data_IF_640277617495
#
_entry.id   IF_640277617495
#
_cell.length_a   1.000
_cell.length_b   1.000
_cell.length_c   1.000
_cell.angle_alpha   90.00
_cell.angle_beta   90.00
_cell.angle_gamma   90.00
#
_symmetry.space_group_name_H-M   'P 1'
#
loop_
_entity.id
_entity.type
_entity.pdbx_description
1 polymer ?
#
# COMPACT_ATOMS: atom_id res chain seq x y z
N UNK A 1 -21.42 -27.59 -23.83
CA UNK A 1 -20.82 -28.99 -23.34
C UNK A 1 -19.16 -28.46 -23.63
N UNK A 2 -18.42 -28.12 -22.54
CA UNK A 2 -17.10 -27.74 -23.07
C UNK A 2 -16.35 -28.90 -23.47
N UNK A 3 -15.40 -29.21 -24.12
CA UNK A 3 -14.51 -30.29 -24.40
C UNK A 3 -12.96 -29.93 -23.37
N UNK A 4 -13.03 -30.82 -22.67
CA UNK A 4 -11.54 -30.94 -21.66
C UNK A 4 -10.44 -31.24 -22.77
N UNK A 5 -9.31 -29.98 -22.60
CA UNK A 5 -8.12 -30.29 -23.65
C UNK A 5 -7.20 -31.10 -22.73
N UNK A 6 -6.86 -32.31 -22.63
CA UNK A 6 -5.65 -33.04 -22.29
C UNK A 6 -3.86 -32.62 -22.26
N UNK A 7 -3.70 -32.31 -21.67
CA UNK A 7 -2.18 -31.97 -21.64
C UNK A 7 -1.43 -33.53 -21.27
N UNK A 8 -0.52 -33.80 -21.65
CA UNK A 8 0.60 -35.03 -21.07
C UNK A 8 1.73 -34.81 -20.51
N UNK A 9 1.58 -34.82 -18.99
CA UNK A 9 3.17 -34.32 -18.31
C UNK A 9 3.32 -35.88 -18.28
N UNK A 10 4.85 -35.66 -18.39
CA UNK A 10 5.64 -37.54 -18.71
C UNK A 10 5.47 -38.75 -17.87
N UNK A 11 4.87 -38.50 -17.01
CA UNK A 11 4.45 -39.52 -16.34
C UNK A 11 2.97 -40.46 -16.24
N UNK A 12 2.61 -40.38 -17.44
CA UNK A 12 1.61 -41.14 -17.42
C UNK A 12 0.04 -40.72 -17.23
N UNK A 13 0.13 -39.71 -15.96
CA UNK A 13 -1.42 -39.43 -15.52
C UNK A 13 -2.25 -38.22 -16.09
N UNK A 14 -2.85 -38.80 -17.23
CA UNK A 14 -3.87 -37.13 -17.56
C UNK A 14 -3.95 -36.36 -16.49
N UNK A 15 -3.85 -35.41 -16.23
CA UNK A 15 -4.44 -33.81 -15.49
C UNK A 15 -5.07 -32.97 -16.43
N UNK A 16 -6.78 -33.25 -16.16
CA UNK A 16 -7.58 -32.49 -16.92
C UNK A 16 -7.03 -31.05 -16.73
N UNK A 17 -6.81 -30.24 -18.12
CA UNK A 17 -6.83 -29.07 -17.31
C UNK A 17 -8.13 -28.48 -17.73
N UNK A 18 -8.66 -27.29 -16.95
CA UNK A 18 -9.87 -26.73 -16.59
C UNK A 18 -9.31 -25.34 -17.94
N UNK A 19 -10.52 -25.17 -18.76
CA UNK A 19 -10.24 -24.05 -19.47
C UNK A 19 -11.02 -22.65 -18.91
N UNK A 20 -10.07 -21.38 -19.15
CA UNK A 20 -10.55 -20.30 -18.42
C UNK A 20 -12.02 -19.69 -18.38
N UNK A 21 -12.28 -20.63 -19.52
CA UNK A 21 -13.91 -20.07 -20.14
C UNK A 21 -14.67 -20.26 -18.75
N UNK A 22 -14.61 -21.47 -18.36
CA UNK A 22 -15.29 -21.97 -17.04
C UNK A 22 -15.34 -21.08 -15.91
N UNK A 23 -14.40 -20.78 -15.62
CA UNK A 23 -14.12 -19.67 -14.37
C UNK A 23 -14.94 -18.33 -14.76
N UNK A 24 -14.77 -17.86 -16.36
CA UNK A 24 -15.64 -16.52 -16.42
C UNK A 24 -17.11 -17.06 -16.40
N UNK A 25 -17.59 -17.89 -16.88
CA UNK A 25 -19.23 -18.93 -16.40
C UNK A 25 -19.43 -18.26 -15.05
N UNK A 26 -18.75 -18.58 -13.92
CA UNK A 26 -18.72 -18.20 -12.21
C UNK A 26 -18.07 -16.96 -11.77
N UNK A 27 -17.96 -15.99 -12.66
CA UNK A 27 -17.38 -14.61 -12.12
C UNK A 27 -18.20 -14.16 -11.11
N UNK A 28 -17.73 -13.66 -10.21
CA UNK A 28 -18.15 -12.80 -9.33
C UNK A 28 -19.00 -14.06 -8.30
N UNK A 29 -19.09 -15.13 -8.46
CA UNK A 29 -19.98 -16.17 -7.34
C UNK A 29 -19.19 -15.87 -6.39
N UNK A 30 -20.22 -15.80 -4.63
CA UNK A 30 -19.41 -15.49 -3.45
C UNK A 30 -18.24 -14.64 -3.41
N UNK A 31 -18.08 -13.52 -4.71
CA UNK A 31 -17.10 -12.63 -3.82
C UNK A 31 -17.77 -11.17 -3.92
N UNK A 32 -18.72 -11.00 -4.76
CA UNK A 32 -19.77 -10.18 -5.00
C UNK A 32 -20.41 -9.20 -4.13
N UNK A 33 -20.73 -9.96 -3.29
CA UNK A 33 -21.44 -9.60 -2.00
C UNK A 33 -20.61 -9.48 -0.48
N UNK A 34 -19.07 -9.15 -0.72
CA UNK A 34 -18.15 -8.65 0.19
C UNK A 34 -18.54 -7.25 0.15
N UNK A 35 -18.99 -6.35 1.32
CA UNK A 35 -18.71 -5.35 1.62
C UNK A 35 -17.26 -4.80 2.08
N UNK A 36 -17.30 -3.64 2.14
CA UNK A 36 -15.73 -2.97 2.40
C UNK A 36 -15.39 -3.42 4.08
N UNK A 37 -16.34 -3.62 4.71
CA UNK A 37 -15.75 -4.24 6.05
C UNK A 37 -15.01 -5.88 6.17
N UNK A 38 -15.75 -6.86 5.29
CA UNK A 38 -14.53 -7.77 5.22
C UNK A 38 -13.72 -8.17 4.34
N UNK A 39 -13.30 -6.83 3.58
CA UNK A 39 -12.00 -6.33 3.10
C UNK A 39 -10.93 -6.23 3.74
N UNK A 40 -9.50 -6.62 3.70
CA UNK A 40 -8.74 -5.66 4.64
C UNK A 40 -7.83 -5.13 3.14
N UNK A 41 -7.46 -3.75 3.37
CA UNK A 41 -7.01 -3.27 2.34
C UNK A 41 -5.39 -3.70 2.79
N UNK A 42 -4.26 -4.33 1.83
CA UNK A 42 -2.90 -4.48 2.49
C UNK A 42 -2.21 -2.98 2.23
N UNK A 43 -1.31 -3.27 3.19
CA UNK A 43 -0.35 -2.76 3.10
C UNK A 43 1.00 -2.70 2.42
N UNK A 44 1.63 -2.27 1.57
CA UNK A 44 2.77 -2.24 0.93
C UNK A 44 4.22 -1.56 1.95
N UNK A 45 5.24 -2.52 2.04
CA UNK A 45 6.34 -1.76 3.04
C UNK A 45 7.09 -2.08 2.61
N UNK A 46 8.17 -1.69 2.86
CA UNK A 46 9.64 -1.85 3.08
C UNK A 46 10.17 -2.60 4.02
N UNK A 47 10.63 -3.83 3.65
CA UNK A 47 11.28 -4.42 5.13
C UNK A 47 12.69 -3.64 5.55
N UNK A 48 12.83 -3.39 7.06
CA UNK A 48 13.76 -2.96 7.27
C UNK A 48 14.45 -3.95 8.17
N UNK A 49 15.42 -3.83 8.61
CA UNK A 49 16.48 -5.04 8.84
C UNK A 49 15.72 -5.27 10.42
N UNK A 50 14.85 -4.77 10.91
CA UNK A 50 14.03 -5.24 12.61
C UNK A 50 12.63 -5.48 12.48
N UNK A 51 12.51 -6.00 11.09
CA UNK A 51 10.98 -6.24 10.19
C UNK A 51 11.12 -7.75 10.96
N UNK A 52 9.82 -8.28 11.53
CA UNK A 52 9.56 -9.48 12.07
C UNK A 52 9.49 -10.49 10.72
N UNK A 53 8.99 -9.98 9.65
CA UNK A 53 8.82 -11.04 8.56
C UNK A 53 9.80 -11.30 7.96
N UNK A 54 11.39 -11.12 8.29
CA UNK A 54 12.21 -11.79 8.03
C UNK A 54 12.95 -12.84 8.62
N UNK A 55 12.31 -12.82 9.86
CA UNK A 55 12.48 -14.26 10.56
C UNK A 55 11.84 -15.24 10.17
N UNK A 56 10.13 -15.15 9.70
CA UNK A 56 9.14 -15.95 9.25
C UNK A 56 9.04 -16.53 7.66
N UNK A 57 9.87 -15.08 6.90
CA UNK A 57 9.79 -15.74 5.51
C UNK A 57 11.22 -16.13 5.02
N UNK A 58 11.14 -17.36 4.52
CA UNK A 58 12.07 -17.52 3.58
C UNK A 58 12.63 -16.90 2.57
N UNK A 59 14.14 -16.53 2.19
CA UNK A 59 14.38 -15.19 1.46
C UNK A 59 14.03 -14.07 1.29
N UNK A 60 13.72 -13.37 2.22
CA UNK A 60 12.93 -12.64 2.36
C UNK A 60 14.47 -11.34 3.07
N UNK A 61 14.67 -10.28 2.39
CA UNK A 61 15.96 -9.47 3.10
C UNK A 61 15.26 -7.90 3.50
N UNK A 62 15.80 -7.36 4.47
CA UNK A 62 16.13 -5.90 4.43
C UNK A 62 16.35 -5.22 2.92
N UNK A 63 15.18 -4.15 3.21
CA UNK A 63 15.34 -3.36 1.32
C UNK A 63 14.16 -3.99 0.60
N UNK A 64 13.53 -5.84 0.82
CA UNK A 64 12.52 -5.77 -0.07
C UNK A 64 10.94 -5.39 0.32
N UNK A 65 10.26 -5.35 -0.97
CA UNK A 65 8.72 -5.09 -0.52
C UNK A 65 7.89 -6.49 -0.29
N UNK A 66 7.10 -5.85 0.84
CA UNK A 66 6.19 -6.86 1.39
C UNK A 66 4.77 -6.10 1.34
N UNK A 67 3.78 -7.20 0.87
CA UNK A 67 2.36 -7.44 0.95
C UNK A 67 1.61 -7.85 2.55
N UNK A 68 1.37 -7.07 3.11
CA UNK A 68 1.27 -7.67 4.45
C UNK A 68 -0.18 -8.43 4.59
N UNK A 69 -1.20 -8.48 3.18
CA UNK A 69 -2.42 -9.56 3.41
C UNK A 69 -2.05 -10.65 2.37
N UNK A 70 -1.05 -10.82 0.91
CA UNK A 70 -1.20 -11.62 0.56
C UNK A 70 0.25 -12.16 0.55
N UNK A 71 0.97 -12.04 1.33
CA UNK A 71 2.38 -11.88 2.27
C UNK A 71 3.21 -12.84 1.18
N UNK A 72 3.25 -11.57 -0.12
CA UNK A 72 3.98 -12.09 -0.79
C UNK A 72 5.67 -10.41 -0.89
N UNK A 73 6.37 -11.05 -1.12
CA UNK A 73 7.63 -10.68 -1.57
C UNK A 73 8.19 -10.47 -2.73
N UNK A 74 8.31 -8.68 -3.43
CA UNK A 74 9.10 -8.82 -4.26
C UNK A 74 10.62 -8.07 -3.79
N UNK A 75 11.54 -8.12 -4.55
CA UNK A 75 12.71 -8.11 -4.47
C UNK A 75 13.13 -6.10 -4.35
N UNK A 76 13.38 -5.31 -3.51
CA UNK A 76 13.18 -4.16 -4.05
C UNK A 76 14.09 -3.24 -4.62
N UNK A 77 15.01 -3.91 -5.29
CA UNK A 77 15.53 -3.49 -6.61
C UNK A 77 14.47 -3.69 -8.01
N UNK A 78 14.14 -4.72 -8.04
CA UNK A 78 12.80 -5.01 -9.26
C UNK A 78 11.53 -4.13 -9.02
N UNK A 79 11.27 -3.13 -7.67
CA UNK A 79 10.24 -2.58 -7.24
C UNK A 79 8.82 -3.55 -7.70
N UNK A 80 7.90 -2.31 -7.93
CA UNK A 80 6.33 -2.28 -8.15
C UNK A 80 6.25 -1.34 -9.04
N UNK A 81 5.15 -1.62 -10.24
CA UNK A 81 4.68 -0.50 -10.74
C UNK A 81 3.34 -0.08 -9.96
N UNK A 82 3.25 1.12 -9.51
CA UNK A 82 1.94 1.40 -9.23
C UNK A 82 1.04 2.39 -9.75
N UNK A 83 -0.36 3.04 -9.55
CA UNK A 83 -1.38 3.90 -9.81
C UNK A 83 -1.52 4.65 -8.23
N UNK A 84 -1.02 5.74 -8.24
CA UNK A 84 -1.57 6.72 -7.38
C UNK A 84 -3.05 7.07 -6.89
N UNK A 85 -3.76 6.24 -6.42
CA UNK A 85 -5.21 6.79 -6.40
C UNK A 85 -5.72 7.83 -5.42
N UNK A 86 -5.17 7.64 -4.32
CA UNK A 86 -6.08 8.37 -3.31
C UNK A 86 -4.63 8.98 -2.01
N UNK A 87 -4.69 10.16 -1.60
CA UNK A 87 -3.78 10.53 -0.51
C UNK A 87 -4.41 11.25 1.18
N UNK A 88 -3.91 10.79 1.88
CA UNK A 88 -4.28 11.55 2.67
C UNK A 88 -3.45 11.53 3.92
N UNK A 89 -3.47 12.59 4.55
CA UNK A 89 -2.22 13.16 5.79
C UNK A 89 -3.14 12.66 7.04
N UNK A 90 -2.28 12.04 8.01
CA UNK A 90 -3.18 11.23 9.26
C UNK A 90 -1.99 11.90 10.30
N UNK A 91 -2.21 12.03 11.31
CA UNK A 91 -1.58 12.27 12.53
C UNK A 91 -2.07 10.84 13.54
N UNK A 92 -1.17 9.96 13.70
CA UNK A 92 -1.87 8.37 14.20
C UNK A 92 -1.03 8.89 15.90
N UNK A 93 -1.91 8.61 16.87
CA UNK A 93 -1.48 8.83 18.70
C UNK A 93 -1.15 7.38 19.13
N UNK A 94 -0.07 6.84 18.96
CA UNK A 94 0.28 5.56 19.61
C UNK A 94 0.36 5.13 21.31
N UNK A 95 0.36 3.80 21.47
CA UNK A 95 0.46 3.91 23.00
C UNK A 95 2.36 3.61 22.87
N UNK A 96 2.87 3.69 24.19
CA UNK A 96 3.93 3.43 24.00
C UNK A 96 4.21 1.50 23.88
N UNK A 97 5.39 1.59 23.11
CA UNK A 97 6.00 0.31 22.57
C UNK A 97 5.90 -0.69 23.63
N UNK A 98 5.09 -2.27 23.40
CA UNK A 98 4.79 -3.18 24.64
C UNK A 98 4.08 -2.49 25.37
N UNK A 99 3.49 -1.85 25.39
CA UNK A 99 2.04 -1.42 26.14
C UNK A 99 0.43 -1.39 25.31
N UNK A 100 -0.55 -2.22 25.75
CA UNK A 100 -1.37 -1.64 24.98
C UNK A 100 -1.47 -3.10 23.48
N UNK A 101 -2.74 -3.16 22.46
CA UNK A 101 -2.93 -4.44 21.62
C UNK A 101 -1.93 -3.64 20.37
N UNK A 102 -0.91 -2.97 20.36
CA UNK A 102 -0.88 -2.64 18.95
C UNK A 102 -1.66 -1.52 17.82
N UNK A 103 -2.75 -1.54 18.73
CA UNK A 103 -3.93 -0.42 17.63
C UNK A 103 -3.60 0.91 17.63
N UNK A 104 -4.16 1.94 17.08
CA UNK A 104 -3.58 3.49 17.65
C UNK A 104 -5.00 3.78 18.78
N UNK A 105 -4.23 4.41 19.72
CA UNK A 105 -5.09 5.28 20.40
C UNK A 105 -6.16 6.00 20.14
N UNK A 106 -5.37 7.10 19.18
CA UNK A 106 -6.54 7.94 18.29
C UNK A 106 -5.57 8.08 16.58
N UNK A 107 -6.61 8.71 15.88
CA UNK A 107 -6.68 8.90 14.29
C UNK A 107 -7.22 10.12 14.53
N UNK A 108 -6.46 11.36 13.67
CA UNK A 108 -6.62 12.41 13.61
C UNK A 108 -6.20 12.67 11.78
N UNK A 109 -7.45 13.16 11.09
CA UNK A 109 -6.96 13.91 9.91
C UNK A 109 -6.57 15.38 9.83
N UNK A 110 -7.09 15.63 8.40
CA UNK A 110 -6.38 16.64 8.11
C UNK A 110 -8.02 18.07 8.78
N UNK A 111 -7.45 19.03 9.60
CA UNK A 111 -8.43 19.96 10.20
C UNK A 111 -8.50 19.19 11.34
N UNK A 112 -8.78 18.52 12.25
CA UNK A 112 -8.49 17.94 13.13
C UNK A 112 -8.22 18.43 14.53
N UNK A 113 -8.27 19.06 16.03
CA UNK A 113 -7.71 19.44 16.50
C UNK A 113 -6.57 18.11 17.47
N UNK A 114 -5.38 18.74 17.29
CA UNK A 114 -4.53 17.98 17.64
C UNK A 114 -4.15 18.14 18.89
N UNK A 115 -3.61 16.87 19.86
CA UNK A 115 -3.19 17.17 21.22
C UNK A 115 -1.86 18.01 21.42
N UNK A 116 -1.98 18.99 22.22
CA UNK A 116 -0.45 19.06 22.72
C UNK A 116 0.83 18.16 22.55
N UNK A 117 1.61 18.55 22.08
CA UNK A 117 2.84 17.44 22.00
C UNK A 117 4.04 18.61 22.43
N UNK A 118 5.33 17.77 22.87
CA UNK A 118 6.46 18.35 22.99
C UNK A 118 7.27 17.23 22.37
N UNK A 119 9.04 17.73 22.23
CA UNK A 119 9.27 16.88 21.16
C UNK A 119 10.43 16.30 22.30
N UNK A 120 10.50 15.08 22.22
CA UNK A 120 11.58 14.24 22.45
C UNK A 120 12.93 14.04 22.20
N UNK A 121 14.03 13.71 22.69
CA UNK A 121 15.14 13.24 21.79
C UNK A 121 15.45 12.50 21.02
N UNK A 122 14.33 11.06 21.16
CA UNK A 122 14.09 10.38 20.00
C UNK A 122 13.53 11.02 18.59
N UNK A 123 13.41 12.08 18.84
CA UNK A 123 12.74 12.81 17.90
C UNK A 123 10.78 12.22 17.89
N UNK A 124 10.00 11.76 18.41
CA UNK A 124 8.93 11.85 18.67
C UNK A 124 8.06 12.65 19.03
N UNK A 125 6.81 12.98 19.03
CA UNK A 125 5.81 14.32 19.25
C UNK A 125 5.66 13.39 20.57
N UNK A 126 5.94 13.62 21.81
CA UNK A 126 4.68 13.22 22.96
C UNK A 126 3.51 14.22 23.08
N UNK A 127 2.59 13.16 23.93
CA UNK A 127 1.24 14.15 24.00
C UNK A 127 2.05 14.17 25.26
N UNK A 128 0.99 15.65 25.61
CA UNK A 128 1.71 16.07 27.07
C UNK A 128 0.20 15.64 28.13
N UNK A 129 0.84 15.12 28.94
CA UNK A 129 -0.23 14.12 29.81
C UNK A 129 -0.37 12.71 29.15
N UNK A 130 0.10 12.69 28.60
CA UNK A 130 -0.59 11.60 27.93
C UNK A 130 0.10 9.84 27.74
N UNK A 131 0.58 9.86 29.29
CA UNK A 131 1.22 8.91 29.57
C UNK A 131 2.34 8.12 28.62
N UNK A 132 2.91 8.67 27.82
CA UNK A 132 3.89 7.91 26.93
C UNK A 132 3.53 8.14 25.15
N UNK A 133 2.72 8.33 25.20
CA UNK A 133 1.75 7.88 24.09
C UNK A 133 2.33 9.36 22.95
N UNK A 134 2.59 8.91 21.61
CA UNK A 134 3.24 9.95 20.65
C UNK A 134 2.12 10.17 19.41
N UNK A 135 2.47 11.37 18.54
CA UNK A 135 1.85 11.28 17.69
C UNK A 135 2.76 11.64 16.82
N UNK A 136 2.32 10.30 15.69
CA UNK A 136 3.54 10.13 14.07
C UNK A 136 2.45 10.06 13.13
N UNK A 137 2.76 11.75 12.59
CA UNK A 137 2.69 12.25 11.32
C UNK A 137 2.84 11.03 10.20
N UNK A 138 1.41 10.71 9.42
CA UNK A 138 1.98 9.43 8.27
C UNK A 138 1.00 10.13 7.07
N UNK A 139 1.57 10.12 5.61
CA UNK A 139 1.17 10.23 4.55
C UNK A 139 0.69 8.58 3.88
N UNK A 140 -0.46 9.02 3.66
CA UNK A 140 -0.78 7.45 3.29
C UNK A 140 -1.21 7.77 1.80
N UNK A 141 -0.66 7.05 1.03
CA UNK A 141 -1.10 6.57 -0.45
C UNK A 141 -1.52 5.35 -0.28
N UNK A 142 -2.83 5.31 -1.16
CA UNK A 142 -4.25 4.38 -1.45
C UNK A 142 -3.18 4.72 -3.24
N UNK A 143 -2.92 3.20 -3.74
CA UNK A 143 -2.26 2.85 -4.76
C UNK A 143 -3.05 1.09 -5.55
N UNK A 144 -2.72 1.30 -6.60
CA UNK A 144 -3.24 -0.08 -7.31
C UNK A 144 -1.75 -0.56 -7.96
N UNK A 145 -1.24 -1.96 -7.43
CA UNK A 145 -0.19 -1.96 -7.50
C UNK A 145 -0.50 -3.01 -9.05
N UNK A 146 0.54 -2.83 -10.22
CA UNK A 146 -0.19 -3.20 -11.40
C UNK A 146 0.86 -4.44 -12.12
N UNK A 147 0.83 -5.59 -12.19
CA UNK A 147 1.58 -6.34 -12.34
C UNK A 147 1.91 -6.50 -14.01
N UNK A 148 2.93 -7.45 -14.13
CA UNK A 148 3.80 -7.77 -15.86
C UNK A 148 2.05 -8.00 -16.57
N UNK A 149 1.02 -8.37 -16.32
CA UNK A 149 -0.04 -9.58 -17.14
C UNK A 149 -1.08 -8.06 -16.95
N UNK A 150 -1.12 -6.86 -16.46
CA UNK A 150 -2.13 -5.72 -16.06
C UNK A 150 -2.87 -5.90 -14.87
N UNK A 151 -2.83 -7.08 -14.39
CA UNK A 151 -3.52 -6.98 -13.43
C UNK A 151 -3.49 -6.30 -12.03
N UNK A 152 -4.52 -6.02 -11.65
CA UNK A 152 -4.71 -5.38 -10.20
C UNK A 152 -4.56 -5.74 -8.81
N UNK A 153 -3.68 -4.61 -7.99
CA UNK A 153 -4.18 -4.56 -6.62
C UNK A 153 -4.23 -3.95 -5.45
N UNK A 154 -5.26 -3.99 -4.78
CA UNK A 154 -5.21 -2.42 -4.33
C UNK A 154 -4.44 -2.70 -3.15
N UNK A 155 -3.51 -1.53 -2.36
CA UNK A 155 -2.61 -1.59 -1.33
C UNK A 155 -2.65 0.05 -0.63
N UNK A 156 -1.99 0.08 0.34
CA UNK A 156 -2.15 1.60 1.14
C UNK A 156 -0.74 1.33 1.33
N UNK A 157 -0.19 2.43 1.26
CA UNK A 157 1.62 2.82 1.41
C UNK A 157 1.44 3.84 2.31
N UNK A 158 1.83 3.77 3.48
CA UNK A 158 1.99 4.55 4.46
C UNK A 158 3.46 4.77 4.46
N UNK A 159 3.79 6.24 4.53
CA UNK A 159 5.32 6.94 4.26
C UNK A 159 5.48 8.20 5.55
N UNK A 160 5.82 7.54 6.27
CA UNK A 160 6.15 8.18 7.96
C UNK A 160 7.98 8.77 8.09
N UNK A 161 8.06 9.51 9.03
CA UNK A 161 9.58 9.68 9.03
C UNK A 161 10.09 10.68 8.34
N UNK A 162 11.21 10.02 7.47
CA UNK A 162 12.35 10.39 6.43
C UNK A 162 11.42 10.38 5.20
N UNK A 163 10.47 9.18 4.99
CA UNK A 163 9.34 9.19 4.15
C UNK A 163 8.75 10.57 3.61
N UNK A 164 8.35 10.86 4.85
CA UNK A 164 7.50 12.51 4.60
C UNK A 164 8.37 12.76 3.17
N UNK A 165 9.36 13.10 3.45
CA UNK A 165 10.20 13.89 2.35
C UNK A 165 9.69 13.18 0.82
N UNK A 166 9.89 12.05 0.79
CA UNK A 166 9.60 11.49 -0.41
C UNK A 166 8.06 11.71 -0.77
N UNK A 167 6.87 11.53 0.07
CA UNK A 167 5.58 11.97 -0.39
C UNK A 167 5.81 12.96 -0.98
N UNK A 168 5.88 13.77 -0.39
CA UNK A 168 5.89 15.45 -0.20
C UNK A 168 6.56 15.29 -2.15
N UNK A 169 7.63 15.00 -2.61
CA UNK A 169 7.45 15.10 -3.79
C UNK A 169 7.24 14.41 -4.79
N UNK A 170 6.60 13.30 -4.50
CA UNK A 170 5.90 13.02 -5.14
C UNK A 170 4.31 13.20 -5.49
N UNK A 171 3.70 13.96 -4.04
CA UNK A 171 2.81 14.20 -4.49
C UNK A 171 2.91 15.96 -5.45
N UNK A 172 4.24 16.76 -5.27
CA UNK A 172 4.49 17.78 -6.08
C UNK A 172 4.66 17.31 -7.39
N UNK A 173 5.62 16.08 -7.45
CA UNK A 173 5.25 15.59 -9.31
C UNK A 173 3.97 15.59 -9.89
N UNK A 174 3.27 14.55 -9.01
CA UNK A 174 1.65 14.55 -9.65
C UNK A 174 1.57 16.15 -9.63
N UNK A 175 1.09 16.78 -9.33
CA UNK A 175 0.35 17.95 -8.70
C UNK A 175 0.99 19.17 -10.22
N UNK A 176 2.39 19.00 -10.86
CA UNK A 176 3.14 19.36 -11.68
C UNK A 176 2.68 18.67 -12.72
N UNK A 177 1.93 17.75 -13.65
CA UNK A 177 1.81 17.04 -14.46
C UNK A 177 0.75 17.82 -15.38
N UNK A 178 1.22 18.35 -16.47
CA UNK A 178 0.47 18.32 -17.45
C UNK A 178 -0.15 18.05 -19.38
N UNK A 179 -1.13 17.96 -19.06
CA UNK A 179 -1.61 16.99 -20.70
C UNK A 179 -2.50 18.31 -21.54
N UNK A 180 -1.88 18.10 -22.41
CA UNK A 180 -3.13 18.55 -23.41
C UNK A 180 -4.30 17.73 -23.87
N UNK A 181 -5.20 19.00 -24.04
CA UNK A 181 -6.72 17.89 -24.57
C UNK A 181 -6.53 17.92 -26.30
N UNK A 182 -8.17 17.82 -26.65
CA UNK A 182 -7.81 17.22 -28.16
C UNK A 182 -7.82 19.10 -28.98
N UNK A 183 -8.10 19.75 -27.93
CA UNK A 183 -8.14 21.20 -28.47
C UNK A 183 -6.28 22.11 -28.41
N UNK A 184 -5.78 21.23 -27.93
CA UNK A 184 -3.96 21.16 -27.08
C UNK A 184 -3.84 22.19 -25.92
N UNK A 185 -5.18 22.23 -25.49
CA UNK A 185 -5.08 23.11 -24.40
C UNK A 185 -4.55 22.44 -22.97
N UNK A 186 -3.56 22.76 -22.24
CA UNK A 186 -2.77 22.53 -21.08
C UNK A 186 -3.97 22.27 -19.97
N UNK A 187 -4.47 21.09 -19.03
CA UNK A 187 -4.93 20.51 -18.15
C UNK A 187 -4.05 20.01 -16.97
N UNK A 188 -4.03 19.69 -15.52
CA UNK A 188 -3.39 19.38 -14.71
C UNK A 188 -4.53 17.71 -15.03
N UNK A 189 -4.05 16.55 -15.05
CA UNK A 189 -4.91 15.15 -14.81
C UNK A 189 -4.88 14.75 -14.18
N UNK A 190 -5.77 13.69 -13.71
CA UNK A 190 -6.24 13.81 -12.36
C UNK A 190 -4.76 12.78 -11.29
N UNK A 191 -5.43 12.35 -10.40
CA UNK A 191 -4.09 11.87 -9.94
C UNK A 191 -3.41 10.72 -10.38
N UNK A 192 -4.63 9.80 -10.39
CA UNK A 192 -4.76 8.46 -11.12
C UNK A 192 -4.20 7.96 -12.82
N UNK A 193 -3.71 9.25 -13.16
CA UNK A 193 -3.44 9.57 -14.64
C UNK A 193 -2.11 8.65 -15.32
N UNK A 194 -1.09 8.31 -13.84
CA UNK A 194 -0.24 7.57 -14.42
C UNK A 194 0.39 6.82 -13.67
N UNK A 195 1.28 5.55 -14.17
CA UNK A 195 1.89 4.54 -13.40
C UNK A 195 3.06 5.39 -13.63
N UNK A 196 3.70 4.85 -11.72
CA UNK A 196 4.65 5.46 -10.73
C UNK A 196 5.16 3.84 -10.64
N UNK A 197 6.65 3.72 -11.14
CA UNK A 197 7.95 3.16 -10.47
C UNK A 197 8.39 3.05 -9.04
N UNK A 198 7.99 2.10 -8.09
CA UNK A 198 8.73 2.52 -6.40
C UNK A 198 9.27 1.13 -6.21
N UNK A 199 10.57 1.45 -6.15
CA UNK A 199 11.54 0.58 -5.28
C UNK A 199 12.31 1.17 -4.12
N UNK A 200 13.06 0.11 -3.38
CA UNK A 200 13.54 0.67 -2.45
C UNK A 200 15.07 0.95 -2.62
N UNK A 201 15.57 1.87 -2.27
CA UNK A 201 16.95 2.04 -1.47
C UNK A 201 17.41 2.03 -0.30
N UNK A 202 18.67 1.62 -0.08
CA UNK A 202 19.33 1.97 1.45
C UNK A 202 19.59 3.19 1.62
N UNK A 203 19.26 3.99 2.39
CA UNK A 203 19.72 5.26 3.40
C UNK A 203 20.51 5.52 4.34
N UNK A 204 21.10 6.09 4.91
CA UNK A 204 21.91 6.60 5.74
C UNK A 204 22.19 7.80 6.71
N UNK A 205 22.27 7.69 7.68
CA UNK A 205 22.22 9.23 7.94
C UNK A 205 23.33 8.81 9.00
N UNK A 206 23.73 9.72 10.31
CA UNK A 206 24.34 9.95 11.49
C UNK A 206 23.90 8.93 12.55
N UNK A 207 22.98 8.56 12.38
CA UNK A 207 21.76 8.23 13.17
C UNK A 207 21.78 6.25 12.79
N UNK A 208 21.81 6.10 11.10
CA UNK A 208 21.85 5.10 11.17
C UNK A 208 21.68 4.89 9.77
N UNK A 209 21.49 3.18 9.42
CA UNK A 209 20.90 2.98 7.80
C UNK A 209 19.85 1.70 8.02
N UNK A 210 18.82 2.51 6.78
CA UNK A 210 17.29 2.44 6.58
C UNK A 210 17.32 1.77 5.33
N UNK A 211 15.92 1.31 4.54
CA UNK A 211 15.78 1.09 3.21
C UNK A 211 14.51 1.71 3.35
N UNK A 212 14.74 3.08 1.92
CA UNK A 212 13.67 3.71 2.01
C UNK A 212 13.08 3.73 0.53
N UNK A 213 11.93 4.48 0.04
CA UNK A 213 11.33 4.69 -1.49
C UNK A 213 12.54 5.29 -1.89
N UNK A 214 12.66 4.97 -3.61
CA UNK A 214 12.47 5.83 -4.73
C UNK A 214 11.30 5.56 -5.28
N UNK A 215 10.92 7.06 -5.87
CA UNK A 215 9.82 7.10 -6.55
C UNK A 215 9.92 7.60 -8.05
N UNK A 216 10.05 7.31 -8.83
CA UNK A 216 10.10 7.78 -10.66
C UNK A 216 8.88 7.14 -11.37
N UNK A 217 8.02 8.74 -12.41
CA UNK A 217 7.23 8.56 -13.08
C UNK A 217 7.56 7.28 -14.48
N UNK A 218 6.92 6.46 -14.61
CA UNK A 218 6.93 5.54 -15.45
C UNK A 218 6.32 6.09 -17.22
N UNK A 219 4.80 6.11 -17.08
CA UNK A 219 3.96 6.08 -17.95
C UNK A 219 2.61 6.63 -18.05
N UNK A 220 2.04 7.15 -18.46
CA UNK A 220 0.80 7.38 -18.65
C UNK A 220 -0.10 6.07 -18.71
N UNK A 221 -1.56 6.39 -17.71
CA UNK A 221 -2.19 5.02 -18.08
C UNK A 221 -2.86 5.42 -19.61
N UNK A 222 -2.85 4.00 -20.47
CA UNK A 222 -3.38 3.76 -22.21
C UNK A 222 -4.34 2.62 -21.83
N UNK A 223 -4.71 1.98 -20.87
CA UNK A 223 -5.72 0.98 -20.74
C UNK A 223 -6.81 1.80 -20.16
N UNK A 224 -8.16 1.76 -20.45
CA UNK A 224 -9.39 2.47 -19.92
C UNK A 224 -9.73 1.60 -18.85
N UNK A 225 -9.64 0.65 -18.87
CA UNK A 225 -10.13 -0.15 -17.95
C UNK A 225 -9.19 0.02 -16.56
N UNK A 226 -7.92 -0.20 -16.63
CA UNK A 226 -7.49 0.13 -15.49
C UNK A 226 -7.41 1.77 -14.95
N UNK A 227 -7.74 2.84 -15.60
CA UNK A 227 -8.05 4.02 -15.67
C UNK A 227 -10.03 4.01 -14.62
N UNK A 228 -10.64 3.17 -15.61
CA UNK A 228 -11.79 3.40 -14.79
C UNK A 228 -11.68 2.90 -13.26
N UNK A 229 -10.87 1.75 -13.09
CA UNK A 229 -10.38 1.14 -11.83
C UNK A 229 -9.91 2.23 -11.03
N UNK A 230 -8.71 2.98 -11.12
CA UNK A 230 -8.01 3.74 -10.66
C UNK A 230 -9.21 5.09 -9.96
N UNK A 231 -10.18 5.06 -10.61
CA UNK A 231 -11.26 6.23 -10.83
C UNK A 231 -11.89 5.51 -9.60
N UNK A 232 -12.74 4.32 -9.81
CA UNK A 232 -13.15 3.63 -8.88
C UNK A 232 -12.56 3.84 -7.90
N UNK A 233 -11.53 3.43 -7.45
CA UNK A 233 -10.89 2.98 -6.15
C UNK A 233 -10.68 4.16 -5.28
N UNK A 234 -10.20 5.70 -6.47
CA UNK A 234 -10.02 6.93 -5.68
C UNK A 234 -11.14 7.44 -5.19
N UNK A 235 -12.54 7.18 -5.98
CA UNK A 235 -13.70 7.71 -5.40
C UNK A 235 -14.36 7.20 -4.09
N UNK A 236 -14.20 5.38 -4.16
CA UNK A 236 -14.43 5.40 -2.47
C UNK A 236 -13.22 5.13 -1.17
N UNK A 237 -12.24 5.60 -1.71
CA UNK A 237 -11.49 6.25 -0.43
C UNK A 237 -12.05 7.61 0.03
N UNK A 238 -12.57 8.75 -0.73
CA UNK A 238 -12.77 9.93 -0.66
C UNK A 238 -14.00 9.96 0.09
N UNK A 239 -15.06 8.96 -0.25
CA UNK A 239 -16.33 8.33 0.38
C UNK A 239 -16.21 8.30 1.58
N UNK A 240 -15.20 7.70 2.08
CA UNK A 240 -15.02 7.04 3.09
C UNK A 240 -15.19 5.44 3.22
N UNK A 241 -15.29 5.19 2.62
CA UNK A 241 -15.67 3.29 2.75
C UNK A 241 -15.03 2.57 2.69
N UNK A 242 -13.56 3.16 2.58
CA UNK A 242 -12.37 1.93 2.78
C UNK A 242 -12.12 2.17 3.98
N UNK A 243 -11.91 1.16 5.22
CA UNK A 243 -11.29 1.27 6.37
C UNK A 243 -10.29 0.60 6.64
N UNK A 244 -9.00 1.04 7.16
CA UNK A 244 -7.93 1.12 7.49
C UNK A 244 -7.45 0.66 8.59
N UNK A 245 -6.82 -0.40 9.36
CA UNK A 245 -6.50 -1.12 10.56
C UNK A 245 -5.31 -0.96 10.36
N UNK A 246 -4.63 0.45 11.36
CA UNK A 246 -3.43 0.30 11.12
C UNK A 246 -2.98 -0.12 12.94
N UNK A 247 -1.42 -0.65 12.46
CA UNK A 247 -1.14 -1.18 13.83
C UNK A 247 0.66 -1.05 14.02
N UNK A 248 0.77 -0.58 14.86
CA UNK A 248 2.28 -0.40 15.06
C UNK A 248 3.37 -1.03 14.68
N UNK A 249 4.35 -0.67 14.14
CA UNK A 249 5.30 -1.83 13.61
C UNK A 249 6.55 -2.00 14.70
N UNK A 250 6.58 -3.13 15.18
CA UNK A 250 7.43 -3.95 15.57
C UNK A 250 6.47 -4.75 17.07
N UNK A 251 5.01 -4.66 16.88
CA UNK A 251 3.95 -5.45 17.13
C UNK A 251 3.90 -6.40 16.35
N UNK A 252 4.41 -8.21 17.23
CA UNK A 252 3.54 -8.95 16.25
C UNK A 252 2.04 -8.56 16.12
N UNK A 253 1.63 -8.87 15.04
CA UNK A 253 0.25 -9.15 15.23
C UNK A 253 -0.29 -10.79 15.91
N UNK A 254 -1.06 -10.54 17.50
CA UNK A 254 -1.82 -11.89 17.59
C UNK A 254 -2.41 -12.27 16.70
N UNK A 255 -2.96 -13.06 16.45
CA UNK A 255 -3.88 -13.90 15.57
C UNK A 255 -5.22 -13.61 15.15
N UNK A 256 -5.25 -12.47 16.50
CA UNK A 256 -6.62 -12.03 16.60
C UNK A 256 -6.56 -10.94 15.95
N UNK A 257 -5.75 -9.97 15.72
CA UNK A 257 -5.22 -8.89 15.11
C UNK A 257 -5.07 -8.81 13.75
N UNK A 258 -5.37 -10.07 12.78
CA UNK A 258 -5.17 -10.62 11.68
C UNK A 258 -6.32 -9.44 11.01
N UNK A 259 -6.56 -8.71 10.14
CA UNK A 259 -8.03 -8.43 9.59
C UNK A 259 -8.21 -9.54 8.37
N UNK A 260 -9.23 -10.09 9.15
CA UNK A 260 -9.79 -11.20 7.79
C UNK A 260 -10.87 -10.33 6.86
#
# INVERSE_FOLDING_TARGET
MAKAVAKKNGNGKKVAVMETDMFAEDAGIGVDDLGSEDLAIPFLKVLQKMSPELDDIENAKAGDLFNTVTKEVVKGGDGVRVVNCAYTLQHIEWEPRGTGSGAPHAIYSAGDALPKTERGDDNKDYVVDGGGRYLERTAQHYVLIVDADGMTQQALLPMKATQLKKSKQWNSAIKTLKMKDANGDLFTPARWSHIWHLESVGEENKNGSWHGWQISKDSQIEDPNLYAEAKHFAQSIMAGQVKVKHVQEGDSLSDDDVPF
#
